data_IF_468997692688
#
_entry.id   IF_468997692688
#
_cell.length_a   1.000
_cell.length_b   1.000
_cell.length_c   1.000
_cell.angle_alpha   90.00
_cell.angle_beta   90.00
_cell.angle_gamma   90.00
#
_symmetry.space_group_name_H-M   'P 1'
#
loop_
_entity.id
_entity.type
_entity.pdbx_description
1 polymer ?
#
# COMPACT_ATOMS: atom_id res chain seq x y z
N UNK A 1 -22.92 5.24 10.19
CA UNK A 1 -21.50 5.43 10.88
C UNK A 1 -21.33 3.97 11.26
N UNK A 2 -20.26 3.42 10.95
CA UNK A 2 -19.82 2.03 11.60
C UNK A 2 -20.49 0.75 10.59
N UNK A 3 -19.59 0.17 9.64
CA UNK A 3 -19.85 -1.34 9.32
C UNK A 3 -18.62 -2.52 10.16
N UNK A 4 -17.62 -1.23 10.42
CA UNK A 4 -16.47 -2.66 10.48
C UNK A 4 -15.31 -1.77 11.65
N UNK A 5 -15.28 -2.56 12.61
CA UNK A 5 -14.40 -1.94 13.63
C UNK A 5 -12.75 -2.41 13.74
N UNK A 6 -12.19 -1.95 13.98
CA UNK A 6 -10.47 -2.79 14.18
C UNK A 6 -10.41 -2.67 15.29
N UNK A 7 -10.07 -3.85 15.69
CA UNK A 7 -10.04 -4.14 17.21
C UNK A 7 -8.11 -3.83 17.51
N UNK A 8 -7.71 -3.32 16.69
CA UNK A 8 -6.11 -3.66 17.18
C UNK A 8 -5.17 -5.02 16.67
N UNK A 9 -6.06 -5.61 15.99
CA UNK A 9 -5.70 -7.17 15.51
C UNK A 9 -5.21 -7.70 14.05
N UNK A 10 -4.72 -8.21 14.08
CA UNK A 10 -4.13 -8.87 12.02
C UNK A 10 -5.59 -8.69 11.69
N UNK A 11 -6.34 -8.75 10.17
CA UNK A 11 -7.29 -8.94 9.18
C UNK A 11 -6.80 -10.36 9.15
N UNK A 12 -8.26 -11.24 8.86
CA UNK A 12 -7.93 -12.32 8.12
C UNK A 12 -8.64 -11.70 6.77
N UNK A 13 -8.06 -12.99 5.70
CA UNK A 13 -8.36 -12.88 4.39
C UNK A 13 -9.75 -11.74 3.86
N UNK A 14 -10.84 -12.92 4.46
CA UNK A 14 -12.29 -12.69 3.77
C UNK A 14 -12.36 -10.96 4.36
N UNK A 15 -12.29 -10.37 5.83
CA UNK A 15 -12.46 -9.52 6.03
C UNK A 15 -11.52 -8.14 5.12
N UNK A 16 -10.28 -8.80 5.00
CA UNK A 16 -9.73 -7.44 3.86
C UNK A 16 -10.23 -7.48 2.72
N UNK A 17 -10.86 -8.92 2.03
CA UNK A 17 -11.38 -8.45 1.04
C UNK A 17 -13.05 -7.84 0.55
N UNK A 18 -13.19 -7.70 2.27
CA UNK A 18 -14.90 -7.10 2.31
C UNK A 18 -14.45 -5.90 2.46
N UNK A 19 -13.41 -5.13 3.24
CA UNK A 19 -12.89 -3.56 3.36
C UNK A 19 -12.45 -3.37 1.87
N UNK A 20 -11.75 -4.19 0.86
CA UNK A 20 -11.57 -4.01 -0.59
C UNK A 20 -12.63 -3.50 -1.69
N UNK A 21 -13.84 -4.50 -1.50
CA UNK A 21 -14.91 -4.71 -2.37
C UNK A 21 -15.93 -3.67 -1.83
N UNK A 22 -15.93 -3.13 -0.57
CA UNK A 22 -17.53 -2.67 -0.20
C UNK A 22 -16.97 -1.42 0.73
N UNK A 23 -16.11 -1.45 1.32
CA UNK A 23 -15.79 -0.11 2.73
C UNK A 23 -16.11 1.39 1.88
N UNK A 24 -16.75 2.18 2.32
CA UNK A 24 -16.77 3.69 2.21
C UNK A 24 -15.13 4.00 2.06
N UNK A 25 -14.68 5.56 1.18
CA UNK A 25 -13.34 5.50 1.47
C UNK A 25 -13.03 6.70 2.40
N UNK A 26 -14.23 7.41 3.02
CA UNK A 26 -14.21 7.66 3.95
C UNK A 26 -13.45 6.65 5.61
N UNK A 27 -14.85 6.01 5.29
CA UNK A 27 -14.85 4.97 6.07
C UNK A 27 -12.72 4.27 6.52
N UNK A 28 -12.99 3.83 5.71
CA UNK A 28 -11.62 2.65 5.40
C UNK A 28 -10.22 4.05 5.41
N UNK A 29 -10.82 5.29 5.11
CA UNK A 29 -9.79 6.72 5.56
C UNK A 29 -9.70 6.18 7.13
N UNK A 30 -10.41 6.77 7.83
CA UNK A 30 -10.54 6.73 9.19
C UNK A 30 -10.21 5.79 10.12
N UNK A 31 -10.82 4.28 9.59
CA UNK A 31 -9.72 3.06 10.08
C UNK A 31 -8.50 3.12 10.02
N UNK A 32 -7.98 3.46 8.81
CA UNK A 32 -6.46 3.71 8.25
C UNK A 32 -5.90 4.18 9.12
N UNK A 33 -6.05 5.62 9.47
CA UNK A 33 -5.58 6.53 10.51
C UNK A 33 -5.59 6.46 11.73
N UNK A 34 -6.56 5.63 12.31
CA UNK A 34 -6.70 4.90 13.60
C UNK A 34 -5.24 3.90 13.88
N UNK A 35 -5.61 2.82 12.98
CA UNK A 35 -3.91 2.00 12.99
C UNK A 35 -2.89 2.59 12.73
N UNK A 36 -2.78 4.29 11.80
CA UNK A 36 -1.40 4.78 11.78
C UNK A 36 -1.12 5.11 13.09
N UNK A 37 -1.98 5.37 13.93
CA UNK A 37 -1.81 6.13 15.36
C UNK A 37 -1.31 5.10 16.26
N UNK A 38 -1.89 4.15 16.19
CA UNK A 38 -1.60 2.62 17.03
C UNK A 38 -0.24 2.44 16.85
N UNK A 39 0.28 2.28 15.32
CA UNK A 39 1.94 1.67 15.02
C UNK A 39 2.79 3.01 15.26
N UNK A 40 2.43 4.36 14.93
CA UNK A 40 3.10 5.66 14.70
C UNK A 40 2.34 6.65 15.71
N UNK A 41 2.32 6.52 17.07
CA UNK A 41 2.01 7.96 17.83
C UNK A 41 2.86 9.16 17.69
N UNK A 42 3.75 8.71 17.44
CA UNK A 42 4.30 10.57 16.54
C UNK A 42 3.61 11.00 15.93
N UNK A 43 3.49 12.00 15.84
CA UNK A 43 2.85 12.87 14.77
C UNK A 43 4.08 13.14 13.56
N UNK A 44 5.18 12.62 13.46
CA UNK A 44 6.60 12.67 13.03
C UNK A 44 5.79 12.57 11.62
N UNK A 45 6.56 12.52 10.20
CA UNK A 45 6.03 12.19 8.98
C UNK A 45 7.63 12.24 8.40
N UNK A 46 8.39 11.12 8.06
CA UNK A 46 9.42 10.54 7.30
C UNK A 46 9.55 10.64 6.19
N UNK A 47 10.65 10.93 5.22
CA UNK A 47 10.54 10.86 4.33
C UNK A 47 12.27 10.28 3.67
N UNK A 48 12.54 9.61 2.58
CA UNK A 48 13.69 9.43 2.10
C UNK A 48 13.98 9.82 0.66
N UNK A 49 15.45 10.41 0.34
CA UNK A 49 16.03 10.82 -0.53
C UNK A 49 16.42 9.89 -1.44
N UNK A 50 15.77 9.22 -2.59
CA UNK A 50 16.46 7.95 -2.96
C UNK A 50 16.81 8.35 -4.47
N UNK A 51 18.06 7.59 -4.92
CA UNK A 51 18.66 7.88 -6.43
C UNK A 51 18.50 6.77 -7.28
N UNK A 52 17.89 6.30 -8.19
CA UNK A 52 18.33 5.24 -8.98
C UNK A 52 19.32 5.43 -10.20
N UNK A 53 20.39 4.59 -9.83
CA UNK A 53 21.54 4.44 -10.52
C UNK A 53 21.40 3.52 -11.65
N UNK A 54 20.88 3.38 -12.85
CA UNK A 54 20.80 2.93 -13.90
C UNK A 54 21.63 2.26 -14.89
N UNK A 55 22.29 1.15 -14.05
CA UNK A 55 23.39 1.10 -14.81
C UNK A 55 23.31 0.26 -16.21
N UNK A 56 22.12 -0.19 -16.44
CA UNK A 56 21.61 -0.52 -17.97
C UNK A 56 20.17 0.08 -17.74
N UNK A 57 19.29 -0.14 -18.72
CA UNK A 57 17.83 -0.14 -19.37
C UNK A 57 17.63 -1.55 -20.13
N UNK A 58 18.23 -2.19 -20.32
CA UNK A 58 18.34 -3.92 -21.19
C UNK A 58 17.52 -3.93 -20.01
N UNK A 59 16.53 -5.04 -19.94
CA UNK A 59 16.08 -6.01 -18.85
C UNK A 59 15.87 -7.43 -19.08
N UNK A 60 16.44 -9.05 -18.89
CA UNK A 60 15.52 -10.30 -19.19
C UNK A 60 13.75 -10.71 -18.27
N UNK A 61 13.74 -9.39 -17.11
CA UNK A 61 13.05 -10.15 -16.33
C UNK A 61 11.23 -10.13 -16.14
N UNK A 62 10.97 -9.20 -17.70
CA UNK A 62 9.95 -8.91 -18.10
C UNK A 62 8.89 -8.34 -17.10
N UNK A 63 9.07 -7.88 -16.40
CA UNK A 63 7.84 -7.27 -15.59
C UNK A 63 6.80 -5.92 -16.14
N UNK A 64 5.42 -7.03 -16.21
CA UNK A 64 4.50 -6.22 -16.98
C UNK A 64 4.25 -4.16 -16.68
N UNK A 65 5.05 -3.71 -15.31
CA UNK A 65 4.80 -2.62 -15.17
C UNK A 65 6.41 -1.94 -15.09
N UNK A 66 7.29 -2.27 -15.44
CA UNK A 66 9.17 -1.80 -15.46
C UNK A 66 8.97 -1.41 -16.80
N UNK A 67 9.76 -0.19 -16.42
CA UNK A 67 10.06 0.72 -17.98
C UNK A 67 11.05 0.33 -18.71
N UNK A 68 11.65 -0.54 -18.63
CA UNK A 68 12.87 -1.51 -18.94
C UNK A 68 12.65 -2.66 -19.79
N UNK A 69 11.65 -3.47 -20.17
CA UNK A 69 11.46 -4.70 -20.72
C UNK A 69 10.93 -4.24 -21.48
N UNK A 70 11.37 -4.10 -22.79
CA UNK A 70 11.02 -4.82 -24.37
C UNK A 70 10.78 -5.63 -24.82
N UNK A 71 9.54 -6.01 -25.86
CA UNK A 71 9.75 -7.55 -26.60
C UNK A 71 10.90 -7.51 -27.35
N UNK A 72 11.20 -8.67 -28.18
CA UNK A 72 12.21 -8.66 -28.99
C UNK A 72 11.59 -7.72 -30.27
N UNK A 73 12.83 -7.41 -31.23
CA UNK A 73 11.83 -7.13 -32.72
C UNK A 73 11.56 -8.80 -33.80
#
# INVERSE_FOLDING_TARGET
>A
MGKISFQGSRLGKEAALRLYGEADLLELGSLANEVRHLLNPSPNVTYTVDRNINYTNVCVSRCGFCAFWRPPE
#
